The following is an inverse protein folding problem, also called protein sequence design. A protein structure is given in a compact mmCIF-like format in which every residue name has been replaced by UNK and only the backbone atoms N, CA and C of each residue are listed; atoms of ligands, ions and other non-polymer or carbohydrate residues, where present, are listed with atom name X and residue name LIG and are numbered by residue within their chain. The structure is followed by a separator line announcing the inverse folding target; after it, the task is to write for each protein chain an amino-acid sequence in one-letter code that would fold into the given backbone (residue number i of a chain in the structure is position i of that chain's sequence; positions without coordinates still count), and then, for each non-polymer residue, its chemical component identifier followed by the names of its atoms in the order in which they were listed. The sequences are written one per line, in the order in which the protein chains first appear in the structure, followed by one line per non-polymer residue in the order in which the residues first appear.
data_IF_598922372407
#
_entry.id   IF_598922372407
#
_cell.length_a   1.000
_cell.length_b   1.000
_cell.length_c   1.000
_cell.angle_alpha   90.00
_cell.angle_beta   90.00
_cell.angle_gamma   90.00
#
_symmetry.space_group_name_H-M   'P 1'
#
loop_
_entity.id
_entity.type
_entity.pdbx_description
1 polymer ?
#
# COMPACT_ATOMS: atom_id res chain seq x y z
N UNK A 1 40.72 -1.28 27.32
CA UNK A 1 40.01 -0.46 26.55
C UNK A 1 38.52 -1.26 26.18
N UNK A 2 37.88 -0.99 26.99
CA UNK A 2 36.43 -1.87 26.59
C UNK A 2 35.63 -1.12 25.81
N UNK A 3 35.41 -1.99 24.12
CA UNK A 3 34.47 -1.23 23.41
C UNK A 3 33.17 -1.97 24.07
N UNK A 4 32.37 -0.69 24.79
CA UNK A 4 30.89 -0.91 24.69
C UNK A 4 30.45 -1.40 23.46
N UNK A 5 29.71 -2.33 23.60
CA UNK A 5 28.55 -2.91 22.56
C UNK A 5 27.66 -2.16 22.75
N UNK A 6 27.12 -1.05 22.04
CA UNK A 6 25.77 -0.79 21.81
C UNK A 6 24.69 -1.87 21.14
N UNK A 7 24.22 -2.51 22.13
CA UNK A 7 22.73 -3.08 21.98
C UNK A 7 22.16 -2.19 21.07
N UNK A 8 21.72 -2.71 19.87
CA UNK A 8 20.73 -2.02 19.18
C UNK A 8 19.81 -2.05 19.96
N UNK A 9 18.75 -1.05 20.33
CA UNK A 9 17.93 -1.11 21.17
C UNK A 9 16.88 -1.83 19.97
N UNK A 10 15.99 -2.66 21.09
CA UNK A 10 14.89 -3.21 20.26
C UNK A 10 13.80 -2.54 19.72
N UNK A 11 13.30 -2.93 18.75
CA UNK A 11 11.94 -1.94 18.11
C UNK A 11 10.73 -2.00 19.40
N UNK A 12 10.61 -1.26 19.90
CA UNK A 12 9.78 -1.76 20.37
C UNK A 12 8.11 -0.90 19.63
N UNK A 13 7.45 -1.77 19.25
CA UNK A 13 6.54 -1.82 18.09
C UNK A 13 4.84 -1.26 19.04
N UNK A 14 4.77 -0.51 19.36
CA UNK A 14 3.74 0.19 20.00
C UNK A 14 2.45 0.37 19.01
N UNK A 15 1.25 -1.05 19.17
CA UNK A 15 0.36 -0.57 17.95
C UNK A 15 -0.11 0.58 18.69
N UNK A 16 -0.58 1.30 17.70
CA UNK A 16 -1.41 2.48 17.55
C UNK A 16 -2.89 2.16 17.51
N UNK A 17 -3.49 3.06 18.57
CA UNK A 17 -4.40 2.85 18.82
C UNK A 17 -5.41 3.13 17.89
N UNK A 18 -6.05 2.89 16.73
CA UNK A 18 -6.63 3.46 15.10
C UNK A 18 -8.41 3.43 16.44
N UNK A 19 -8.87 4.60 15.67
CA UNK A 19 -9.92 5.30 16.65
C UNK A 19 -10.93 5.50 15.24
N UNK A 20 -12.15 4.70 16.01
CA UNK A 20 -13.16 4.38 14.54
C UNK A 20 -13.82 6.03 14.54
N UNK A 21 -13.93 6.30 13.37
CA UNK A 21 -14.81 7.48 12.90
C UNK A 21 -16.17 7.22 12.38
N UNK A 22 -17.45 7.35 12.98
CA UNK A 22 -18.46 7.62 13.03
C UNK A 22 -19.06 7.84 11.37
N UNK A 23 -19.98 7.30 11.15
CA UNK A 23 -20.55 7.68 9.89
C UNK A 23 -19.71 7.93 8.81
N UNK A 24 -18.09 7.24 8.79
CA UNK A 24 -17.19 7.43 7.63
C UNK A 24 -17.59 6.49 6.40
N UNK A 25 -17.71 5.44 6.45
CA UNK A 25 -18.39 4.65 5.37
C UNK A 25 -19.32 4.87 4.74
N UNK A 26 -20.15 5.41 5.58
CA UNK A 26 -21.77 6.01 4.89
C UNK A 26 -21.29 7.14 3.96
N UNK A 27 -19.87 8.07 4.77
CA UNK A 27 -19.67 9.21 3.51
C UNK A 27 -18.92 8.82 2.67
N UNK A 28 -18.28 7.91 2.58
CA UNK A 28 -16.83 7.19 1.50
C UNK A 28 -18.05 6.94 0.63
N UNK A 29 -18.97 5.55 0.77
CA UNK A 29 -19.53 5.31 -0.02
C UNK A 29 -20.67 5.85 -1.08
N UNK A 30 -20.57 7.81 -0.62
CA UNK A 30 -21.28 8.38 -2.01
C UNK A 30 -20.19 8.76 -3.07
N UNK A 31 -19.31 7.76 -2.94
CA UNK A 31 -18.37 8.15 -4.19
C UNK A 31 -17.75 6.33 -4.76
N UNK A 32 -18.83 6.08 -4.09
CA UNK A 32 -18.47 4.68 -4.50
C UNK A 32 -18.01 4.44 -5.91
N UNK A 33 -16.66 3.39 -6.96
CA UNK A 33 -16.72 2.71 -7.85
C UNK A 33 -16.82 1.49 -8.00
N UNK A 34 -17.87 0.77 -8.64
CA UNK A 34 -18.24 -0.56 -8.69
C UNK A 34 -17.16 -1.05 -9.68
N UNK A 35 -16.66 -2.21 -9.35
CA UNK A 35 -15.58 -2.71 -10.27
C UNK A 35 -14.52 -2.25 -10.53
N UNK A 36 -13.69 -1.11 -9.86
CA UNK A 36 -12.63 -0.56 -9.39
C UNK A 36 -11.50 -1.32 -10.08
N UNK A 37 -11.35 -2.77 -9.56
CA UNK A 37 -10.45 -3.43 -9.96
C UNK A 37 -10.63 -4.16 -11.36
N UNK A 38 -10.05 -4.67 -12.32
CA UNK A 38 -10.32 -5.70 -13.42
C UNK A 38 -10.13 -7.04 -12.81
N UNK A 39 -11.00 -7.80 -13.52
CA UNK A 39 -10.68 -9.45 -13.43
C UNK A 39 -9.36 -10.29 -13.78
N UNK A 40 -8.61 -9.44 -14.39
CA UNK A 40 -7.59 -9.95 -15.35
C UNK A 40 -6.35 -9.31 -14.56
N UNK A 41 -5.75 -10.94 -13.92
CA UNK A 41 -4.55 -10.97 -13.22
C UNK A 41 -3.24 -11.40 -13.82
N UNK A 42 -2.47 -10.68 -13.83
CA UNK A 42 -1.15 -10.84 -14.38
C UNK A 42 0.08 -10.86 -13.86
N UNK A 43 1.27 -11.36 -13.80
CA UNK A 43 2.48 -11.42 -13.66
C UNK A 43 3.27 -10.02 -13.40
N UNK A 44 3.26 -10.23 -12.05
CA UNK A 44 3.89 -8.64 -11.83
C UNK A 44 5.31 -9.01 -11.07
N UNK A 45 6.15 -7.66 -11.13
CA UNK A 45 7.65 -7.92 -10.99
C UNK A 45 7.46 -6.42 -10.16
N UNK A 46 8.27 -6.64 -8.48
CA UNK A 46 7.91 -5.63 -8.15
C UNK A 46 9.95 -4.86 -8.13
N UNK A 47 9.97 -3.69 -8.35
CA UNK A 47 11.02 -3.39 -8.09
C UNK A 47 10.95 -2.15 -7.31
N UNK A 48 11.29 -2.18 -6.20
CA UNK A 48 11.61 -1.34 -4.54
C UNK A 48 13.05 -0.36 -5.13
N UNK A 49 12.81 0.86 -4.56
CA UNK A 49 14.09 1.22 -3.72
C UNK A 49 14.75 0.71 -2.89
N UNK A 50 16.16 0.80 -2.92
CA UNK A 50 17.04 0.71 -1.39
C UNK A 50 16.50 1.02 -0.09
N UNK A 51 16.35 2.16 -0.50
CA UNK A 51 15.40 2.90 1.14
C UNK A 51 14.21 2.32 1.47
N UNK A 52 13.08 2.83 0.51
CA UNK A 52 12.01 2.07 0.37
C UNK A 52 11.79 0.13 0.96
N UNK A 53 12.69 -0.38 0.19
CA UNK A 53 12.82 -1.73 0.83
C UNK A 53 13.33 -2.29 1.90
N UNK A 54 14.37 -1.09 2.74
CA UNK A 54 15.18 -1.28 4.36
C UNK A 54 14.01 -0.66 5.11
N UNK A 55 13.22 0.04 4.29
CA UNK A 55 11.69 0.28 5.88
C UNK A 55 10.86 -0.63 5.58
N UNK A 56 10.60 -1.41 4.66
CA UNK A 56 9.46 -2.23 4.31
C UNK A 56 10.08 -4.06 4.74
N UNK A 57 11.02 -4.42 4.68
CA UNK A 57 11.94 -5.67 4.56
C UNK A 57 13.33 -5.18 5.89
N UNK A 58 13.27 -4.03 5.95
CA UNK A 58 14.63 -4.24 7.06
C UNK A 58 16.24 -4.55 6.50
N UNK A 59 17.03 -4.71 7.71
CA UNK A 59 18.40 -5.71 7.26
C UNK A 59 18.30 -6.66 6.53
N UNK A 60 17.71 -7.94 6.87
CA UNK A 60 17.62 -8.91 6.62
C UNK A 60 17.93 -9.22 5.07
N UNK A 61 17.31 -8.25 3.96
CA UNK A 61 17.71 -8.88 2.47
C UNK A 61 18.28 -7.68 1.94
N UNK A 62 19.24 -7.09 2.29
CA UNK A 62 20.52 -6.20 1.89
C UNK A 62 20.93 -6.92 0.82
N UNK A 63 21.45 -8.80 1.11
CA UNK A 63 22.68 -8.94 0.17
C UNK A 63 22.29 -9.63 -1.42
N UNK A 64 20.94 -9.40 -1.34
CA UNK A 64 20.23 -9.47 -2.54
C UNK A 64 19.58 -9.18 -3.55
N UNK A 65 19.71 -8.95 -5.02
CA UNK A 65 18.80 -8.75 -5.80
C UNK A 65 17.35 -9.10 -5.70
N UNK A 66 16.37 -8.65 -5.63
CA UNK A 66 15.22 -9.29 -5.84
C UNK A 66 15.33 -10.24 -6.98
N UNK A 67 15.79 -10.81 -7.26
CA UNK A 67 15.71 -12.44 -8.27
C UNK A 67 14.56 -12.79 -7.45
N UNK A 68 13.56 -12.61 -7.49
CA UNK A 68 12.22 -13.19 -7.05
C UNK A 68 12.51 -13.72 -8.11
N UNK A 69 13.22 -15.27 -8.91
CA UNK A 69 12.76 -16.33 -9.34
C UNK A 69 12.37 -16.94 -8.50
N UNK A 70 11.11 -17.20 -8.43
CA UNK A 70 10.09 -18.05 -7.57
C UNK A 70 8.83 -17.56 -6.68
N UNK A 71 8.59 -16.53 -6.40
CA UNK A 71 7.30 -16.29 -6.05
C UNK A 71 6.72 -15.50 -7.08
N UNK A 72 5.26 -15.90 -7.84
CA UNK A 72 4.67 -15.49 -8.39
C UNK A 72 3.89 -14.41 -7.92
N UNK A 73 4.21 -13.15 -8.16
CA UNK A 73 3.37 -12.01 -7.03
C UNK A 73 2.30 -11.64 -8.24
N UNK A 74 1.19 -11.42 -8.25
CA UNK A 74 0.15 -11.01 -9.27
C UNK A 74 -0.66 -9.49 -9.10
N UNK A 75 -0.67 -8.68 -9.96
CA UNK A 75 -1.27 -7.37 -10.41
C UNK A 75 -2.43 -7.50 -10.70
N UNK A 76 -3.30 -6.59 -10.40
CA UNK A 76 -4.71 -6.41 -11.06
C UNK A 76 -4.89 -5.14 -11.02
N UNK A 77 -5.08 -4.49 -12.24
CA UNK A 77 -5.23 -2.78 -12.66
C UNK A 77 -6.74 -3.11 -12.20
N UNK A 78 -7.05 -1.52 -11.99
CA UNK A 78 -7.87 -0.90 -12.34
C UNK A 78 -8.86 -0.84 -13.58
N UNK A 79 -9.97 -0.96 -14.06
CA UNK A 79 -10.73 -0.95 -15.01
C UNK A 79 -10.49 0.55 -16.16
N UNK A 80 -10.06 1.67 -14.90
CA UNK A 80 -10.74 2.80 -15.43
C UNK A 80 -9.45 3.52 -15.09
N UNK A 81 -9.03 4.71 -15.20
CA UNK A 81 -7.81 5.57 -14.97
C UNK A 81 -9.41 6.63 -14.30
N UNK A 82 -8.49 7.32 -13.33
CA UNK A 82 -9.34 8.78 -12.87
C UNK A 82 -8.27 10.40 -13.54
N UNK A 83 -8.76 11.08 -13.81
CA UNK A 83 -8.15 12.65 -14.18
C UNK A 83 -8.92 13.85 -12.93
N UNK A 84 -10.07 13.72 -12.19
CA UNK A 84 -10.62 14.50 -11.92
C UNK A 84 -11.95 13.74 -10.88
N UNK A 85 -12.61 14.27 -9.56
CA UNK A 85 -13.05 14.24 -9.18
C UNK A 85 -12.76 12.92 -7.24
N UNK A 86 -14.12 12.67 -6.78
CA UNK A 86 -13.75 11.72 -5.95
C UNK A 86 -14.09 10.15 -6.07
N UNK A 87 -13.19 9.31 -5.03
CA UNK A 87 -13.28 7.86 -6.33
C UNK A 87 -13.10 6.92 -4.70
N UNK A 88 -14.34 6.14 -4.86
CA UNK A 88 -14.07 5.44 -3.14
C UNK A 88 -14.28 4.17 -3.80
N UNK A 89 -13.20 3.06 -3.36
CA UNK A 89 -13.31 1.47 -3.41
C UNK A 89 -13.30 0.69 -2.44
N UNK A 90 -13.29 -0.56 -2.46
CA UNK A 90 -12.54 -1.42 -1.53
C UNK A 90 -12.07 -2.68 -1.90
N UNK A 91 -10.73 -3.38 -1.52
CA UNK A 91 -10.01 -4.24 -1.49
C UNK A 91 -10.15 -5.24 -0.53
N UNK A 92 -10.73 -6.93 -0.86
CA UNK A 92 -10.48 -7.95 -0.15
C UNK A 92 -9.09 -8.30 0.19
N UNK A 93 -8.63 -8.31 1.49
CA UNK A 93 -7.10 -8.63 1.66
C UNK A 93 -7.46 -9.81 2.81
N UNK A 94 -8.08 -10.71 2.96
CA UNK A 94 -8.38 -11.29 3.61
C UNK A 94 -7.82 -12.63 3.59
N UNK A 95 -7.36 -12.91 2.50
CA UNK A 95 -6.29 -14.28 1.67
C UNK A 95 -4.77 -13.55 1.64
N UNK A 96 -4.73 -12.93 1.54
CA UNK A 96 -2.91 -11.79 1.43
C UNK A 96 -2.54 -11.46 2.49
N UNK A 97 -1.68 -12.33 3.21
CA UNK A 97 -0.75 -11.61 4.18
C UNK A 97 0.35 -10.53 4.13
N UNK A 98 0.50 -10.63 2.45
CA UNK A 98 1.42 -9.82 1.61
C UNK A 98 0.49 -8.91 1.03
N UNK A 99 0.28 -7.71 0.21
CA UNK A 99 -0.39 -7.07 -0.79
C UNK A 99 0.29 -5.76 -0.44
N UNK A 100 0.11 -4.68 -1.90
CA UNK A 100 0.54 -3.43 -2.08
C UNK A 100 -0.37 -3.20 -2.50
N UNK A 101 -1.41 -1.90 -2.35
CA UNK A 101 -2.85 -1.44 -2.62
C UNK A 101 -2.34 -0.17 -2.82
N UNK A 102 -3.23 0.19 -4.08
CA UNK A 102 -3.49 2.24 -3.55
C UNK A 102 -3.67 2.54 -5.18
N UNK A 103 -3.27 3.68 -5.85
CA UNK A 103 -3.57 4.13 -6.82
C UNK A 103 -1.78 4.83 -7.58
N UNK A 104 -1.73 4.14 -8.82
CA UNK A 104 -0.62 4.86 -9.47
C UNK A 104 -0.54 5.29 -10.85
N UNK A 105 0.08 6.40 -11.53
CA UNK A 105 0.25 6.79 -12.35
C UNK A 105 -0.39 5.84 -13.61
N UNK A 106 -1.36 5.91 -14.43
CA UNK A 106 -1.33 4.95 -15.81
C UNK A 106 -0.57 5.16 -16.66
N UNK A 107 0.40 3.99 -16.15
CA UNK A 107 1.25 4.16 -17.04
C UNK A 107 1.63 2.25 -17.91
N UNK A 108 0.19 2.40 -18.89
CA UNK A 108 0.00 1.19 -19.39
C UNK A 108 1.04 1.04 -20.68
N UNK A 109 2.41 0.82 -20.31
CA UNK A 109 3.20 0.20 -21.01
C UNK A 109 3.49 -1.29 -20.77
N UNK A 110 4.09 -1.78 -22.08
CA UNK A 110 3.59 -3.32 -22.26
C UNK A 110 4.50 -4.12 -20.47
N UNK A 111 5.35 -3.65 -19.73
CA UNK A 111 6.37 -4.02 -19.11
C UNK A 111 5.69 -3.90 -18.00
N UNK A 112 5.47 -5.24 -17.23
CA UNK A 112 5.19 -5.89 -15.98
C UNK A 112 5.39 -5.67 -14.95
N UNK A 113 6.29 -5.08 -15.16
CA UNK A 113 7.47 -4.12 -14.13
C UNK A 113 6.80 -2.89 -13.33
N UNK A 114 6.51 -2.88 -12.12
CA UNK A 114 6.37 -1.46 -11.60
C UNK A 114 7.56 -0.84 -10.61
N UNK A 115 7.88 0.29 -11.00
CA UNK A 115 8.41 1.03 -10.25
C UNK A 115 7.60 1.70 -9.06
N UNK A 116 8.13 1.32 -7.93
CA UNK A 116 7.75 2.28 -6.49
C UNK A 116 7.77 3.22 -6.21
N UNK A 117 8.81 4.06 -6.63
CA UNK A 117 9.11 5.25 -6.39
C UNK A 117 9.15 6.01 -7.31
N UNK A 118 8.19 6.03 -8.31
CA UNK A 118 7.93 7.17 -9.26
C UNK A 118 6.70 7.97 -9.41
N UNK A 119 6.80 9.08 -9.69
CA UNK A 119 6.07 10.09 -9.31
C UNK A 119 4.51 9.69 -9.13
N UNK A 120 3.26 10.61 -8.45
CA UNK A 120 2.47 9.84 -8.52
C UNK A 120 1.73 8.50 -8.19
N UNK A 121 2.61 8.17 -7.50
CA UNK A 121 2.75 6.68 -6.26
C UNK A 121 2.13 6.86 -5.60
N UNK A 122 0.74 6.27 -4.79
CA UNK A 122 0.23 5.89 -3.67
C UNK A 122 -0.17 4.96 -3.18
N UNK A 123 0.82 4.36 -1.92
CA UNK A 123 0.39 2.72 -1.90
C UNK A 123 0.63 2.60 -0.47
N UNK A 124 -0.44 1.77 0.05
CA UNK A 124 -0.20 1.05 1.51
C UNK A 124 0.03 -0.40 1.13
N UNK A 125 1.12 -0.85 1.83
CA UNK A 125 1.91 -1.88 1.93
C UNK A 125 1.83 -2.88 2.95
N UNK A 126 1.40 -4.39 2.96
CA UNK A 126 1.06 -4.69 4.17
C UNK A 126 2.27 -6.35 3.85
N UNK A 127 3.39 -6.30 5.25
CA UNK A 127 4.31 -7.26 5.32
C UNK A 127 4.09 -7.92 6.32
N UNK A 128 3.74 -8.94 6.27
CA UNK A 128 3.95 -10.50 7.32
C UNK A 128 5.05 -10.80 8.02
N UNK A 129 5.88 -10.50 8.92
CA UNK A 129 7.41 -11.00 9.13
C UNK A 129 7.45 -12.29 10.41
N UNK A 130 7.77 -13.31 10.38
CA UNK A 130 7.58 -14.29 11.43
C UNK A 130 6.02 -13.95 12.00
N UNK A 131 5.66 -13.28 13.38
CA UNK A 131 4.07 -13.58 13.35
C UNK A 131 3.88 -11.89 13.73
N UNK A 132 4.62 -11.12 13.18
CA UNK A 132 4.06 -9.53 13.35
C UNK A 132 4.01 -9.34 11.95
N UNK A 133 2.61 -8.43 11.60
CA UNK A 133 2.54 -7.48 10.63
C UNK A 133 2.82 -6.19 10.64
N UNK A 134 3.30 -5.51 9.60
CA UNK A 134 3.62 -3.94 9.54
C UNK A 134 2.61 -3.68 8.56
N UNK A 135 2.39 -2.35 8.46
CA UNK A 135 1.88 -1.68 7.08
C UNK A 135 2.75 -0.40 7.28
N UNK A 136 2.88 0.05 5.51
CA UNK A 136 3.98 0.51 5.09
C UNK A 136 3.28 1.70 4.43
N UNK A 137 3.79 2.47 3.58
CA UNK A 137 3.75 3.85 2.79
C UNK A 137 4.80 3.83 1.89
N UNK A 138 4.97 4.01 0.00
CA UNK A 138 5.86 4.42 -0.26
C UNK A 138 6.89 5.94 0.11
N UNK A 139 5.84 6.57 -0.35
CA UNK A 139 6.56 7.72 -0.33
C UNK A 139 5.77 8.97 0.53
N UNK A 140 5.87 9.62 1.61
CA UNK A 140 7.29 9.08 2.39
C UNK A 140 7.29 7.97 2.42
N UNK A 141 8.17 6.56 3.03
CA UNK A 141 8.36 5.50 3.84
C UNK A 141 8.01 5.58 5.34
N UNK A 142 6.96 4.95 5.43
CA UNK A 142 6.34 5.28 6.98
C UNK A 142 6.19 4.07 7.59
N UNK A 143 6.51 3.53 8.19
CA UNK A 143 6.15 2.57 8.75
C UNK A 143 4.78 2.65 9.91
N UNK A 144 3.68 2.10 9.74
CA UNK A 144 3.06 2.20 10.71
C UNK A 144 2.46 0.72 11.15
N UNK A 145 2.62 1.13 13.11
CA UNK A 145 2.51 -0.33 13.73
C UNK A 145 1.21 -0.18 14.04
N UNK A 146 -0.04 0.33 12.91
CA UNK A 146 -1.65 -0.83 12.62
C UNK A 146 -2.01 -1.93 13.08
N UNK A 147 -3.17 -2.29 14.11
CA UNK A 147 -3.60 -4.01 13.81
C UNK A 147 -3.57 -3.77 12.19
N UNK A 148 -3.24 -5.05 11.67
CA UNK A 148 -3.83 -5.50 10.17
C UNK A 148 -5.31 -5.26 10.11
N UNK A 149 -6.17 -4.26 8.96
CA UNK A 149 -7.23 -4.70 8.39
C UNK A 149 -7.48 -6.00 8.52
N UNK A 150 -8.67 -6.82 8.98
CA UNK A 150 -9.06 -7.47 8.66
C UNK A 150 -10.60 -7.12 7.66
N UNK A 151 -10.69 -8.45 6.34
CA UNK A 151 -11.49 -8.05 5.68
C UNK A 151 -11.34 -7.06 4.32
N UNK A 152 -11.67 -6.28 4.34
CA UNK A 152 -11.34 -5.19 3.54
C UNK A 152 -10.39 -3.78 3.81
N UNK A 153 -9.70 -3.10 2.79
CA UNK A 153 -9.56 -2.44 2.54
C UNK A 153 -9.63 -1.25 2.12
N UNK A 154 -10.44 0.00 2.40
CA UNK A 154 -10.99 1.18 1.58
C UNK A 154 -9.71 2.12 1.37
N UNK A 155 -9.90 2.39 -0.11
CA UNK A 155 -9.33 3.58 -0.70
C UNK A 155 -9.86 4.31 -1.19
N UNK A 156 -9.38 5.61 -0.88
CA UNK A 156 -10.18 7.08 -1.19
C UNK A 156 -8.93 7.62 -1.99
N UNK A 157 -9.43 8.18 -3.39
CA UNK A 157 -8.88 9.41 -3.91
C UNK A 157 -9.52 10.28 -3.90
N UNK A 158 -9.23 11.57 -3.77
CA UNK A 158 -9.84 12.42 -3.67
C UNK A 158 -8.35 13.95 -4.67
N UNK A 159 -9.00 12.99 -6.19
CA UNK A 159 -8.50 13.93 -7.06
C UNK A 159 -8.00 15.39 -7.25
N UNK A 160 -8.97 16.08 -7.07
CA UNK A 160 -9.01 17.71 -6.92
C UNK A 160 -8.29 17.91 -5.66
N UNK A 161 -8.30 17.48 -4.62
CA UNK A 161 -7.79 17.99 -3.49
C UNK A 161 -6.37 17.48 -3.45
N UNK A 162 -5.86 16.47 -4.14
CA UNK A 162 -4.64 15.87 -4.19
C UNK A 162 -4.44 14.95 -2.89
N UNK A 163 -4.98 14.21 -2.78
CA UNK A 163 -5.40 13.21 -1.55
C UNK A 163 -5.53 11.99 -1.84
N UNK A 164 -5.24 10.95 -1.48
CA UNK A 164 -5.23 9.23 -1.36
C UNK A 164 -4.88 8.88 0.28
N UNK A 165 -6.19 8.54 0.82
CA UNK A 165 -6.58 7.56 2.19
C UNK A 165 -7.27 6.40 1.79
N UNK A 166 -6.61 5.58 2.99
CA UNK A 166 -6.79 4.64 3.42
C UNK A 166 -7.34 3.80 4.77
N UNK A 167 -8.36 3.34 4.48
CA UNK A 167 -9.18 2.90 5.90
C UNK A 167 -9.48 1.29 5.99
N UNK A 168 -9.31 0.87 7.28
CA UNK A 168 -9.96 -0.18 7.58
C UNK A 168 -11.15 -0.35 7.89
N UNK A 169 -12.43 -1.27 6.37
CA UNK A 169 -13.45 -1.19 6.62
C UNK A 169 -14.00 -1.76 7.95
N UNK A 170 -13.94 -2.35 8.18
CA UNK A 170 -14.59 -3.82 9.74
C UNK A 170 -14.00 -2.59 10.55
N UNK A 171 -13.12 -1.93 10.95
CA UNK A 171 -13.36 -0.77 12.00
C UNK A 171 -13.84 0.48 11.73
N UNK A 172 -13.74 0.68 10.58
CA UNK A 172 -14.17 2.20 10.27
C UNK A 172 -13.38 2.99 10.53
N UNK A 173 -12.52 3.03 10.64
CA UNK A 173 -10.84 3.66 11.08
C UNK A 173 -10.12 4.19 9.87
N UNK A 174 -9.11 5.24 9.54
CA UNK A 174 -8.30 5.65 9.37
C UNK A 174 -6.78 5.14 8.88
N UNK A 175 -6.39 4.25 8.30
CA UNK A 175 -5.40 3.86 7.91
C UNK A 175 -4.48 4.68 8.27
N UNK A 176 -4.34 5.26 6.76
CA UNK A 176 -3.38 6.28 6.46
C UNK A 176 -4.10 7.28 5.60
N UNK A 177 -3.76 8.64 5.70
CA UNK A 177 -4.05 9.45 4.78
C UNK A 177 -2.39 9.87 4.02
N UNK A 178 -2.25 10.14 2.36
CA UNK A 178 -1.23 10.97 2.08
C UNK A 178 -1.69 12.64 2.05
N UNK A 179 -0.46 13.26 2.64
CA UNK A 179 -0.41 14.48 2.57
C UNK A 179 -0.96 15.11 1.21
N UNK A 180 -1.77 16.43 0.95
CA UNK A 180 -1.93 16.90 -0.20
C UNK A 180 -0.69 17.10 -1.32
N UNK A 181 -0.79 16.37 -2.43
CA UNK A 181 0.03 16.93 -3.59
C UNK A 181 -0.81 17.14 -4.65
N UNK A 182 -0.02 17.62 -6.20
CA UNK A 182 -1.33 18.47 -7.21
C UNK A 182 -0.70 17.32 -8.12
N UNK A 183 -1.95 16.59 -8.46
CA UNK A 183 -1.82 15.09 -9.57
C UNK A 183 -1.86 16.05 -10.96
N UNK A 184 -0.97 15.67 -12.00
CA UNK A 184 -0.87 15.57 -13.29
C UNK A 184 -0.90 14.73 -14.77
N UNK A 185 -1.37 13.51 -13.83
CA UNK A 185 -1.57 12.36 -14.78
C UNK A 185 -2.94 11.28 -14.45
N UNK A 186 -3.84 10.90 -15.56
CA UNK A 186 -3.99 10.08 -14.84
C UNK A 186 -3.89 8.91 -13.75
N UNK A 187 -4.34 8.43 -12.86
CA UNK A 187 -4.48 7.70 -11.17
C UNK A 187 -5.63 6.54 -11.90
N UNK A 188 -4.42 5.72 -11.48
CA UNK A 188 -5.25 3.95 -11.94
C UNK A 188 -5.30 3.03 -10.60
N UNK A 189 -6.37 2.59 -10.11
CA UNK A 189 -5.97 1.49 -8.99
C UNK A 189 -5.44 0.46 -9.30
N UNK A 190 -4.92 0.09 -8.03
CA UNK A 190 -3.67 -1.23 -8.43
C UNK A 190 -3.99 -1.58 -7.01
N UNK A 191 -3.73 -3.40 -7.58
CA UNK A 191 -3.53 -3.98 -6.25
C UNK A 191 -2.66 -5.22 -6.77
N UNK A 192 -1.72 -5.75 -5.79
CA UNK A 192 -0.39 -6.71 -5.69
C UNK A 192 -0.76 -7.69 -4.84
N UNK A 193 -0.52 -9.07 -4.99
CA UNK A 193 -0.52 -9.90 -4.04
C UNK A 193 0.18 -10.55 -4.28
N UNK A 194 0.14 -11.83 -3.56
CA UNK A 194 1.84 -12.54 -3.53
C UNK A 194 3.14 -12.84 -2.64
N UNK A 195 3.04 -11.14 -2.78
CA UNK A 195 4.79 -10.92 -2.69
C UNK A 195 4.75 -11.61 -1.37
N UNK A 196 6.09 -12.45 -0.94
CA UNK A 196 6.75 -12.39 0.03
C UNK A 196 8.04 -12.27 0.19
#
# INVERSE_FOLDING_TARGET
TDLAQMQKPQPVNPELTSWRITGVLDMLNNFRVDNALSTEMTPCYISLSEDVRHVIFGDDHLSAPMDLQGVESFAVWGAQAFTSGKHYWEVDVTHSSNWILGVCRDSRTADTSIVFDSDETFFSISSKRSNHYSLSTNSPPLIQYVQRPQGRVGVFLDYDNGSVSFFDVSKGSLIYDFPPSSFSSPLRPFFCFGCT
#
